data_IF_726761786351
#
_entry.id   IF_726761786351
#
_cell.length_a   1.000
_cell.length_b   1.000
_cell.length_c   1.000
_cell.angle_alpha   90.00
_cell.angle_beta   90.00
_cell.angle_gamma   90.00
#
_symmetry.space_group_name_H-M   'P 1'
#
loop_
_entity.id
_entity.type
_entity.pdbx_description
1 polymer ?
#
# COMPACT_ATOMS: atom_id res chain seq x y z
N UNK A 1 -19.72 -35.00 30.09
CA UNK A 1 -19.75 -34.60 28.83
C UNK A 1 -19.63 -32.70 28.96
N UNK A 2 -19.57 -32.11 29.96
CA UNK A 2 -19.47 -30.78 30.46
C UNK A 2 -17.99 -30.46 29.76
N UNK A 3 -17.06 -31.41 30.89
CA UNK A 3 -15.67 -31.38 31.06
C UNK A 3 -14.64 -31.73 29.43
N UNK A 4 -15.19 -32.66 28.71
CA UNK A 4 -14.76 -32.95 27.29
C UNK A 4 -15.02 -31.44 26.75
N UNK A 5 -16.15 -31.04 26.79
CA UNK A 5 -16.56 -30.04 25.71
C UNK A 5 -15.82 -28.82 26.07
N UNK A 6 -15.80 -28.15 27.54
CA UNK A 6 -14.66 -27.45 27.52
C UNK A 6 -13.07 -27.89 27.53
N UNK A 7 -12.79 -28.80 27.57
CA UNK A 7 -11.36 -28.87 26.81
C UNK A 7 -11.29 -29.12 25.65
N UNK A 8 -12.33 -29.32 24.99
CA UNK A 8 -12.35 -29.03 23.48
C UNK A 8 -11.97 -27.59 22.55
N UNK A 9 -12.77 -26.96 23.98
CA UNK A 9 -12.81 -25.64 23.35
C UNK A 9 -11.85 -24.88 23.90
N UNK A 10 -10.68 -25.17 24.99
CA UNK A 10 -9.06 -24.93 25.33
C UNK A 10 -8.45 -25.09 24.21
N UNK A 11 -8.41 -26.40 23.54
CA UNK A 11 -7.63 -26.64 22.72
C UNK A 11 -8.13 -25.91 21.42
N UNK A 12 -9.03 -25.96 21.17
CA UNK A 12 -9.37 -25.01 19.99
C UNK A 12 -9.21 -23.72 19.79
N UNK A 13 -9.18 -23.03 21.22
CA UNK A 13 -8.90 -21.47 21.39
C UNK A 13 -7.12 -21.28 21.16
N UNK A 14 -6.66 -22.51 21.94
CA UNK A 14 -5.16 -22.19 21.62
C UNK A 14 -4.37 -22.75 20.66
N UNK A 15 -5.44 -23.74 19.69
CA UNK A 15 -4.58 -23.73 18.19
C UNK A 15 -4.84 -22.70 17.48
N UNK A 16 -6.25 -21.93 17.31
CA UNK A 16 -6.58 -20.72 16.85
C UNK A 16 -5.31 -19.57 16.78
N UNK A 17 -5.16 -19.71 18.58
CA UNK A 17 -4.07 -18.44 18.49
C UNK A 17 -3.31 -18.54 18.61
N UNK A 18 -2.57 -20.02 18.27
CA UNK A 18 -1.50 -20.04 17.68
C UNK A 18 -1.27 -19.71 16.08
N UNK A 19 -2.14 -20.24 15.45
CA UNK A 19 -2.38 -19.72 13.44
C UNK A 19 -1.97 -18.72 13.66
N UNK A 20 -3.39 -17.66 14.22
CA UNK A 20 -3.40 -16.36 14.65
C UNK A 20 -1.63 -15.93 14.65
N UNK A 21 -1.38 -16.14 15.51
CA UNK A 21 -0.04 -15.40 15.86
C UNK A 21 1.34 -16.15 15.14
N UNK A 22 1.19 -16.86 14.11
CA UNK A 22 2.02 -17.08 13.11
C UNK A 22 1.80 -16.42 12.17
N UNK A 23 0.38 -16.57 11.67
CA UNK A 23 0.21 -15.44 10.46
C UNK A 23 0.31 -14.38 10.78
N UNK A 24 0.24 -13.16 11.80
CA UNK A 24 1.03 -11.79 11.89
C UNK A 24 2.41 -11.55 11.63
N UNK A 25 3.12 -12.96 12.67
CA UNK A 25 4.31 -13.11 12.52
C UNK A 25 4.39 -12.89 11.02
N UNK A 26 4.32 -14.21 10.17
CA UNK A 26 4.37 -14.43 8.78
C UNK A 26 4.26 -12.81 7.92
N UNK A 27 2.82 -12.50 8.20
CA UNK A 27 2.89 -10.86 7.50
C UNK A 27 4.05 -9.75 8.19
N UNK A 28 3.98 -9.73 8.80
CA UNK A 28 5.51 -8.83 9.47
C UNK A 28 6.08 -8.96 8.76
N UNK A 29 6.76 -10.42 8.69
CA UNK A 29 8.10 -10.56 7.75
C UNK A 29 8.08 -10.17 6.34
N UNK A 30 6.86 -10.86 6.20
CA UNK A 30 6.26 -10.32 4.39
C UNK A 30 6.45 -8.79 4.68
N UNK A 31 6.05 -7.51 4.99
CA UNK A 31 5.86 -6.62 5.33
C UNK A 31 7.16 -6.09 5.14
N UNK A 32 8.18 -6.42 6.42
CA UNK A 32 9.35 -6.45 6.65
C UNK A 32 10.35 -6.26 5.40
N UNK A 33 10.02 -7.74 4.49
CA UNK A 33 11.01 -7.66 3.32
C UNK A 33 10.27 -6.70 2.29
N UNK A 34 9.07 -6.28 2.00
CA UNK A 34 8.63 -5.34 1.36
C UNK A 34 9.43 -3.86 1.72
N UNK A 35 9.26 -3.64 3.01
CA UNK A 35 10.04 -2.59 3.49
C UNK A 35 11.40 -2.35 3.45
N UNK A 36 12.38 -3.43 3.48
CA UNK A 36 13.61 -3.94 3.28
C UNK A 36 14.21 -3.77 1.77
N UNK A 37 13.23 -4.40 0.66
CA UNK A 37 13.26 -4.16 -0.75
C UNK A 37 13.21 -2.70 -1.17
N UNK A 38 12.31 -2.05 -0.50
CA UNK A 38 12.01 -0.39 -1.14
C UNK A 38 13.04 0.71 -0.55
N UNK A 39 13.80 0.36 0.67
CA UNK A 39 14.74 1.06 1.20
C UNK A 39 15.91 0.78 0.70
N UNK A 40 16.52 -0.19 0.94
CA UNK A 40 17.69 -0.75 0.45
C UNK A 40 17.79 -0.58 -1.64
N UNK A 41 16.93 -0.83 -2.21
CA UNK A 41 16.45 -1.11 -3.55
C UNK A 41 15.56 -0.15 -3.97
N UNK A 42 15.63 1.21 -3.51
CA UNK A 42 14.38 2.09 -4.26
C UNK A 42 14.32 2.13 -5.79
N UNK A 43 13.03 1.04 -6.21
CA UNK A 43 12.61 1.11 -7.39
C UNK A 43 12.20 1.96 -8.22
N UNK A 44 13.34 2.59 -8.99
CA UNK A 44 12.63 3.95 -9.34
C UNK A 44 11.56 3.77 -9.96
N UNK A 45 10.78 4.69 -9.39
CA UNK A 45 8.79 4.92 -9.78
C UNK A 45 8.96 3.95 -11.22
N UNK A 46 8.37 3.00 -11.64
CA UNK A 46 7.94 2.42 -12.87
C UNK A 46 7.76 3.74 -13.75
N UNK A 47 8.72 3.97 -14.52
CA UNK A 47 8.47 5.62 -14.99
C UNK A 47 7.05 5.30 -16.09
N UNK A 48 6.50 5.82 -15.90
CA UNK A 48 5.20 5.38 -16.19
C UNK A 48 5.20 5.02 -17.41
N UNK A 49 4.86 3.59 -17.69
CA UNK A 49 4.73 2.89 -18.77
C UNK A 49 4.02 3.67 -19.47
N UNK A 50 4.63 4.44 -20.50
CA UNK A 50 3.55 4.74 -21.72
C UNK A 50 2.45 4.17 -22.11
N UNK A 51 1.36 4.05 -21.41
CA UNK A 51 0.20 3.18 -21.87
C UNK A 51 0.06 3.64 -22.87
N UNK A 52 0.36 2.53 -23.96
CA UNK A 52 -0.33 2.52 -25.23
C UNK A 52 -1.75 2.50 -24.61
N UNK A 53 -2.24 3.96 -25.66
CA UNK A 53 -3.60 4.07 -25.23
C UNK A 53 -4.72 2.48 -25.77
N UNK A 54 -5.11 2.52 -23.97
CA UNK A 54 -6.21 1.47 -24.43
C UNK A 54 -7.26 2.41 -23.14
N UNK A 55 -8.13 2.84 -24.52
CA UNK A 55 -9.60 3.76 -23.53
C UNK A 55 -10.33 2.95 -22.66
N UNK A 56 -9.68 3.10 -20.94
CA UNK A 56 -10.51 2.77 -20.21
C UNK A 56 -11.52 3.53 -19.20
N UNK A 57 -12.33 3.43 -19.15
CA UNK A 57 -13.71 4.39 -18.40
C UNK A 57 -12.67 4.70 -17.09
N UNK A 58 -12.54 6.09 -16.94
CA UNK A 58 -13.14 6.68 -15.40
C UNK A 58 -13.44 5.97 -14.20
N UNK A 59 -12.93 6.06 -13.57
CA UNK A 59 -13.62 5.72 -12.07
C UNK A 59 -12.88 7.27 -11.29
N UNK A 60 -13.41 8.37 -10.86
CA UNK A 60 -12.42 9.15 -9.92
C UNK A 60 -12.88 9.25 -8.45
N UNK A 61 -11.83 8.72 -8.01
CA UNK A 61 -11.32 8.92 -6.73
C UNK A 61 -10.40 10.48 -6.67
N UNK A 62 -10.86 10.90 -5.85
CA UNK A 62 -10.36 12.57 -5.42
C UNK A 62 -8.82 11.78 -5.14
N UNK A 63 -8.06 12.43 -6.20
CA UNK A 63 -6.75 12.09 -6.00
C UNK A 63 -6.08 13.15 -4.67
N UNK A 64 -5.78 12.52 -3.39
CA UNK A 64 -4.93 13.78 -2.46
C UNK A 64 -3.93 14.13 -3.66
N UNK A 65 -4.06 15.44 -3.76
CA UNK A 65 -2.95 16.02 -4.17
C UNK A 65 -1.74 16.04 -3.68
N UNK A 66 -0.78 15.33 -4.30
CA UNK A 66 0.50 14.77 -4.11
C UNK A 66 1.24 16.18 -4.22
N UNK A 67 2.24 16.07 -2.81
CA UNK A 67 3.11 17.83 -2.62
C UNK A 67 3.56 17.86 -3.79
N UNK A 68 4.39 16.87 -4.66
CA UNK A 68 5.09 16.99 -5.83
C UNK A 68 4.16 17.61 -6.98
N UNK A 69 3.27 17.18 -7.09
CA UNK A 69 2.07 17.48 -7.87
C UNK A 69 1.67 19.30 -8.21
N UNK A 70 1.12 19.80 -6.90
CA UNK A 70 1.39 20.83 -6.27
C UNK A 70 2.50 21.85 -6.46
N UNK A 71 3.70 21.15 -6.12
CA UNK A 71 4.67 21.93 -6.35
C UNK A 71 5.41 22.37 -8.14
N UNK A 72 5.21 21.20 -8.82
CA UNK A 72 4.87 20.97 -10.29
C UNK A 72 3.96 22.13 -10.71
N UNK A 73 2.64 22.24 -10.15
CA UNK A 73 1.52 23.18 -10.86
C UNK A 73 2.16 24.84 -10.19
N UNK A 74 2.71 25.24 -9.01
CA UNK A 74 3.09 26.49 -8.66
C UNK A 74 4.14 26.72 -9.44
N UNK A 75 4.79 25.48 -9.74
CA UNK A 75 6.52 26.24 -11.00
C UNK A 75 5.60 26.80 -12.70
N UNK A 76 4.64 25.42 -13.06
CA UNK A 76 4.09 26.18 -14.19
C UNK A 76 3.52 27.38 -13.88
N UNK A 77 2.79 27.56 -12.96
CA UNK A 77 1.60 29.09 -13.18
C UNK A 77 2.87 29.83 -13.13
N UNK A 78 3.66 29.79 -12.49
CA UNK A 78 4.47 30.85 -12.08
C UNK A 78 5.51 31.37 -13.39
N UNK A 79 5.91 30.50 -14.51
CA UNK A 79 6.30 30.60 -15.47
C UNK A 79 5.35 31.06 -16.90
N UNK A 80 4.24 29.93 -16.56
CA UNK A 80 3.19 31.19 -17.70
C UNK A 80 3.15 32.51 -17.53
N UNK A 81 2.82 32.91 -16.28
CA UNK A 81 2.62 34.30 -15.50
C UNK A 81 4.01 35.22 -16.38
N UNK A 82 4.67 34.26 -16.11
CA UNK A 82 6.58 35.05 -16.58
C UNK A 82 6.58 35.57 -18.26
N UNK A 83 5.32 34.59 -18.51
CA UNK A 83 5.61 34.98 -20.21
C UNK A 83 4.94 35.29 -20.89
N UNK A 84 3.49 35.66 -20.22
CA UNK A 84 2.41 36.47 -20.45
C UNK A 84 2.50 37.74 -20.13
N UNK A 85 3.24 38.47 -19.50
CA UNK A 85 4.04 39.66 -19.11
C UNK A 85 4.48 39.74 -19.73
#
# INVERSE_FOLDING_TARGET
MSELMSGALELTGVGMGFVFSFLIILVGVMVAMSAVLTRFAPEAPPAPAKRRQEPQARASAPAKVDADTAEAIRIAVSKYRARHK
#
